data_IF_256496271674
#
_entry.id   IF_256496271674
#
_cell.length_a   1.000
_cell.length_b   1.000
_cell.length_c   1.000
_cell.angle_alpha   90.00
_cell.angle_beta   90.00
_cell.angle_gamma   90.00
#
_symmetry.space_group_name_H-M   'P 1'
#
loop_
_entity.id
_entity.type
_entity.pdbx_description
1 polymer ?
#
# COMPACT_ATOMS: atom_id res chain seq x y z
N UNK A 1 0.78 17.28 -7.38
CA UNK A 1 -0.17 16.20 -6.76
C UNK A 1 -1.08 16.10 -6.59
N UNK A 2 -1.16 14.65 -6.53
CA UNK A 2 -2.60 14.07 -6.87
C UNK A 2 -2.60 12.94 -6.21
N UNK A 3 -4.03 12.80 -5.33
CA UNK A 3 -4.07 11.43 -4.06
C UNK A 3 -5.48 10.38 -4.61
N UNK A 4 -5.15 9.25 -4.62
CA UNK A 4 -5.99 8.32 -5.22
C UNK A 4 -6.20 7.50 -3.75
N UNK A 5 -7.47 6.94 -4.18
CA UNK A 5 -8.12 5.80 -2.86
C UNK A 5 -8.19 4.85 -4.00
N UNK A 6 -7.42 3.96 -3.96
CA UNK A 6 -7.97 2.55 -4.35
C UNK A 6 -8.90 1.51 -3.61
N UNK A 7 -10.21 1.80 -4.00
CA UNK A 7 -11.13 0.57 -2.41
C UNK A 7 -11.30 -0.80 -3.02
N UNK A 8 -11.28 -1.81 -2.68
CA UNK A 8 -12.01 -2.74 -3.30
C UNK A 8 -13.61 -2.99 -2.50
N UNK A 9 -14.52 -3.88 -3.08
CA UNK A 9 -15.73 -3.79 -2.79
C UNK A 9 -15.88 -4.04 -1.28
N UNK A 10 -14.97 -4.56 -0.65
CA UNK A 10 -15.31 -5.07 0.81
C UNK A 10 -14.46 -3.90 1.70
N UNK A 11 -13.71 -2.88 0.92
CA UNK A 11 -12.89 -2.20 1.93
C UNK A 11 -13.63 -0.74 2.64
N UNK A 12 -13.15 -0.52 3.61
CA UNK A 12 -13.46 0.78 4.43
C UNK A 12 -13.24 1.74 3.69
N UNK A 13 -14.09 2.40 3.42
CA UNK A 13 -13.82 3.99 2.50
C UNK A 13 -13.21 4.91 3.53
N UNK A 14 -13.90 4.60 5.09
CA UNK A 14 -13.76 5.75 5.88
C UNK A 14 -12.50 5.66 6.35
N UNK A 15 -12.12 3.96 6.75
CA UNK A 15 -10.43 3.75 7.26
C UNK A 15 -9.46 4.58 6.24
N UNK A 16 -10.01 4.27 4.74
CA UNK A 16 -8.84 4.61 3.63
C UNK A 16 -8.74 6.09 3.68
N UNK A 17 -9.81 6.76 3.87
CA UNK A 17 -9.66 8.34 4.21
C UNK A 17 -9.44 8.84 5.12
N UNK A 18 -9.43 7.88 6.53
CA UNK A 18 -8.35 8.51 7.50
C UNK A 18 -7.02 9.11 7.50
N UNK A 19 -6.29 8.19 6.69
CA UNK A 19 -5.14 8.39 5.75
C UNK A 19 -4.55 9.72 5.79
N UNK A 20 -5.83 10.50 5.05
CA UNK A 20 -5.53 11.48 4.59
C UNK A 20 -5.34 12.92 6.04
N UNK A 21 -5.38 12.61 7.66
CA UNK A 21 -4.81 13.22 8.54
C UNK A 21 -3.55 13.38 8.68
N UNK A 22 -3.06 12.67 7.74
CA UNK A 22 -1.29 13.06 8.27
C UNK A 22 -0.53 13.56 7.30
N UNK A 23 -1.26 14.20 6.12
CA UNK A 23 -0.66 14.95 5.26
C UNK A 23 -1.23 16.12 5.37
N UNK A 24 -0.17 17.10 5.41
CA UNK A 24 -0.32 18.44 5.62
C UNK A 24 -1.07 19.58 4.96
N UNK A 25 -1.45 19.13 3.40
CA UNK A 25 -2.39 19.40 2.91
C UNK A 25 -2.76 18.40 1.71
N UNK A 26 -3.97 18.05 1.70
CA UNK A 26 -5.20 17.45 0.94
C UNK A 26 -5.98 18.26 -0.52
N UNK A 27 -5.47 18.24 -1.50
CA UNK A 27 -6.17 18.53 -2.88
C UNK A 27 -6.87 18.14 -3.40
N UNK A 28 -6.97 17.38 -4.52
CA UNK A 28 -7.70 16.54 -4.78
C UNK A 28 -7.54 15.24 -4.50
N UNK A 29 -8.90 14.76 -4.34
CA UNK A 29 -8.99 13.01 -3.66
C UNK A 29 -10.06 12.48 -4.55
N UNK A 30 -9.17 11.71 -5.41
CA UNK A 30 -10.16 10.72 -6.11
C UNK A 30 -10.19 9.20 -5.68
N UNK A 31 -11.36 8.92 -5.86
CA UNK A 31 -11.73 7.26 -5.43
C UNK A 31 -11.95 6.22 -6.70
N UNK A 32 -11.78 5.33 -6.34
CA UNK A 32 -11.63 4.33 -7.61
C UNK A 32 -11.82 3.16 -6.88
N UNK A 33 -12.91 2.35 -7.43
CA UNK A 33 -13.75 1.06 -5.98
C UNK A 33 -13.30 0.35 -7.47
N UNK A 34 -13.43 -1.15 -7.49
CA UNK A 34 -12.90 -2.69 -7.87
C UNK A 34 -13.84 -3.40 -7.21
N UNK A 35 -14.30 -4.41 -7.81
CA UNK A 35 -15.02 -5.31 -7.70
C UNK A 35 -13.13 -6.62 -6.65
N UNK A 36 -13.70 -7.45 -5.84
CA UNK A 36 -12.53 -7.82 -4.83
C UNK A 36 -11.60 -8.36 -6.00
N UNK A 37 -11.82 -9.18 -7.09
CA UNK A 37 -10.73 -10.03 -7.74
C UNK A 37 -10.74 -9.47 -8.90
N UNK A 38 -11.39 -7.73 -9.66
CA UNK A 38 -10.63 -7.88 -10.66
C UNK A 38 -9.65 -6.39 -10.23
N UNK A 39 -8.37 -6.56 -11.26
CA UNK A 39 -7.66 -5.67 -11.52
C UNK A 39 -7.57 -4.32 -12.41
N UNK A 40 -8.80 -4.07 -13.36
CA UNK A 40 -9.05 -4.18 -14.51
C UNK A 40 -8.96 -2.15 -14.27
N UNK A 41 -9.67 -1.72 -13.17
CA UNK A 41 -9.52 -0.27 -12.88
C UNK A 41 -8.15 0.03 -12.45
N UNK A 42 -7.13 -0.93 -11.70
CA UNK A 42 -5.95 -0.34 -10.88
C UNK A 42 -5.11 -0.63 -11.91
N UNK A 43 -4.96 -1.18 -13.11
CA UNK A 43 -3.98 -1.24 -14.58
C UNK A 43 -4.44 0.51 -15.10
N UNK A 44 -5.43 0.70 -15.42
CA UNK A 44 -6.04 2.27 -16.05
C UNK A 44 -5.32 3.10 -14.83
N UNK A 45 -5.21 2.60 -13.19
CA UNK A 45 -5.01 3.58 -12.43
C UNK A 45 -3.65 4.06 -12.45
N UNK A 46 -3.03 2.72 -12.49
CA UNK A 46 -1.43 2.86 -13.05
C UNK A 46 -1.13 3.48 -13.97
N UNK A 47 -1.50 4.12 -15.18
CA UNK A 47 -1.17 4.41 -16.30
C UNK A 47 -1.01 6.13 -16.21
N UNK A 48 -2.30 6.55 -14.89
CA UNK A 48 -2.09 7.88 -14.56
C UNK A 48 -1.50 8.12 -14.05
N UNK A 49 -0.48 7.55 -12.94
CA UNK A 49 -0.18 7.69 -11.73
C UNK A 49 1.10 8.39 -12.11
N UNK A 50 1.48 9.29 -11.25
CA UNK A 50 2.76 10.53 -11.65
C UNK A 50 3.97 10.44 -10.56
N UNK A 51 5.01 10.63 -10.74
CA UNK A 51 6.02 10.99 -9.66
C UNK A 51 5.77 12.08 -8.68
N UNK A 52 5.29 11.63 -7.59
CA UNK A 52 4.70 12.72 -6.65
C UNK A 52 3.20 12.52 -6.13
N UNK A 53 2.57 11.77 -6.95
CA UNK A 53 1.62 11.17 -6.57
C UNK A 53 1.23 10.36 -5.08
N UNK A 54 0.11 10.29 -4.89
CA UNK A 54 -0.14 9.34 -3.60
C UNK A 54 -1.42 8.65 -3.81
N UNK A 55 -1.04 7.33 -3.43
CA UNK A 55 -1.98 5.85 -4.31
C UNK A 55 -2.18 5.43 -2.28
N UNK A 56 -3.55 5.04 -1.75
CA UNK A 56 -3.84 4.91 -1.30
C UNK A 56 -4.68 3.66 -0.86
N UNK A 57 -4.39 2.31 -0.09
CA UNK A 57 -4.72 1.21 -0.73
C UNK A 57 -4.96 0.64 1.08
N UNK A 58 -6.01 -0.66 0.90
CA UNK A 58 -6.15 -0.94 2.42
C UNK A 58 -4.83 -1.94 2.65
N UNK A 59 -4.76 -2.78 1.73
CA UNK A 59 -3.48 -3.97 2.22
C UNK A 59 -2.74 -4.26 1.00
N UNK A 60 -1.46 -5.07 1.40
CA UNK A 60 -0.51 -5.20 0.15
C UNK A 60 -1.32 -6.32 -0.91
N UNK A 61 -2.42 -7.01 -0.38
CA UNK A 61 -3.21 -7.96 -1.85
C UNK A 61 -4.27 -7.38 -2.22
N UNK A 62 -4.66 -5.76 -1.68
CA UNK A 62 -5.11 -4.63 -2.77
C UNK A 62 -4.26 -4.57 -4.44
N UNK A 63 -3.35 -4.81 -4.10
CA UNK A 63 -2.26 -4.79 -5.39
C UNK A 63 -2.25 -5.90 -6.63
N UNK A 64 -2.32 -7.13 -5.92
CA UNK A 64 -1.94 -8.63 -6.38
C UNK A 64 -2.31 -9.70 -6.02
N UNK A 65 -2.85 -10.03 -6.28
CA UNK A 65 -3.23 -11.56 -5.87
C UNK A 65 -2.33 -12.45 -5.04
N UNK A 66 -1.46 -12.19 -5.77
CA UNK A 66 -0.24 -13.24 -5.24
C UNK A 66 0.99 -12.20 -4.52
N UNK A 67 2.05 -13.11 -3.87
CA UNK A 67 2.92 -12.44 -3.34
C UNK A 67 4.08 -12.05 -4.21
N UNK A 68 4.05 -12.76 -4.93
CA UNK A 68 5.52 -12.18 -6.53
C UNK A 68 4.49 -11.54 -7.32
N UNK A 69 3.68 -11.33 -7.30
CA UNK A 69 2.61 -9.99 -7.93
C UNK A 69 2.73 -8.93 -7.17
N UNK A 70 2.74 -8.94 -5.82
CA UNK A 70 2.78 -7.60 -5.22
C UNK A 70 4.08 -7.46 -4.82
N UNK A 71 5.46 -8.54 -4.81
CA UNK A 71 6.73 -7.72 -5.23
C UNK A 71 7.11 -6.75 -6.69
N UNK A 72 6.65 -7.32 -7.94
CA UNK A 72 6.65 -6.52 -8.93
C UNK A 72 5.67 -5.11 -8.64
N UNK A 73 4.62 -5.43 -8.04
CA UNK A 73 4.15 -3.97 -7.64
C UNK A 73 4.65 -3.02 -7.02
N UNK A 74 4.89 -3.37 -5.56
CA UNK A 74 6.15 -2.66 -5.26
C UNK A 74 7.50 -1.65 -5.68
N UNK A 75 7.76 -2.63 -7.01
CA UNK A 75 8.93 -2.25 -7.71
C UNK A 75 8.37 -1.29 -8.30
N UNK A 76 7.52 -0.96 -9.21
CA UNK A 76 6.27 -0.21 -9.71
C UNK A 76 6.61 0.90 -9.11
N UNK A 77 5.40 1.07 -7.52
CA UNK A 77 5.99 2.50 -7.30
C UNK A 77 7.22 3.09 -6.73
N UNK A 78 8.36 2.47 -6.14
CA UNK A 78 9.52 2.70 -5.87
C UNK A 78 10.37 3.31 -7.38
N UNK A 79 10.28 3.06 -8.37
CA UNK A 79 10.89 3.15 -9.36
C UNK A 79 10.07 4.15 -10.11
N UNK A 80 8.75 4.29 -10.27
CA UNK A 80 8.59 5.42 -10.29
C UNK A 80 8.02 6.57 -9.56
N UNK A 81 8.78 6.16 -8.42
CA UNK A 81 8.84 7.26 -7.44
C UNK A 81 7.11 8.34 -6.86
N UNK A 82 6.14 7.03 -6.83
CA UNK A 82 5.11 6.84 -6.48
C UNK A 82 4.53 6.97 -5.01
N UNK A 83 4.15 7.79 -4.22
CA UNK A 83 3.87 7.07 -2.75
C UNK A 83 2.81 6.08 -2.49
N UNK A 84 3.44 5.05 -2.03
CA UNK A 84 1.95 3.86 -1.77
C UNK A 84 1.88 3.74 -0.64
N UNK A 85 0.53 4.00 0.24
CA UNK A 85 -0.13 4.42 1.34
C UNK A 85 -0.88 3.12 1.78
N UNK A 86 -0.38 2.49 3.03
CA UNK A 86 -1.11 0.92 3.03
C UNK A 86 -1.76 1.27 4.28
N UNK A 87 -3.18 0.87 4.41
CA UNK A 87 -4.22 1.49 5.49
C UNK A 87 -2.93 0.68 6.76
N UNK A 88 -3.30 -0.76 6.29
CA UNK A 88 -2.90 -2.06 7.38
C UNK A 88 -1.40 -1.64 7.74
N UNK A 89 -0.30 -0.69 7.42
CA UNK A 89 0.76 -0.70 7.71
C UNK A 89 1.13 1.07 8.18
N UNK A 90 0.73 1.28 8.95
CA UNK A 90 0.95 2.59 9.46
C UNK A 90 2.51 3.18 8.94
N UNK A 91 3.52 2.26 9.05
CA UNK A 91 5.02 3.30 8.36
C UNK A 91 5.06 3.87 7.29
N UNK A 92 4.22 3.43 6.12
CA UNK A 92 3.94 3.57 5.03
C UNK A 92 3.45 5.55 5.08
N UNK A 93 2.51 5.64 6.30
CA UNK A 93 1.88 7.03 5.86
C UNK A 93 2.13 7.77 7.05
N UNK A 94 2.15 7.54 8.14
CA UNK A 94 2.35 7.82 9.92
C UNK A 94 3.51 9.40 9.45
N UNK A 95 4.19 9.24 8.74
CA UNK A 95 5.33 10.50 8.13
C UNK A 95 4.76 11.23 7.45
N UNK A 96 3.47 11.47 6.59
CA UNK A 96 2.93 12.33 6.03
C UNK A 96 3.47 11.73 4.37
N UNK A 97 3.67 12.38 3.66
CA UNK A 97 4.16 12.80 2.53
C UNK A 97 5.74 12.42 2.52
N UNK A 98 6.66 11.97 3.01
CA UNK A 98 8.19 11.90 3.41
C UNK A 98 8.36 11.35 2.08
N UNK A 99 8.75 10.93 0.74
CA UNK A 99 9.09 10.20 0.03
C UNK A 99 10.09 9.26 0.53
N UNK A 100 10.93 9.83 1.10
CA UNK A 100 12.09 9.01 1.46
C UNK A 100 11.96 7.82 2.46
N UNK A 101 11.18 8.44 3.74
CA UNK A 101 10.54 7.38 4.50
C UNK A 101 9.76 6.30 4.00
N UNK A 102 8.82 6.97 2.47
CA UNK A 102 7.56 5.79 2.38
C UNK A 102 8.46 4.49 1.26
N UNK A 103 9.71 5.29 0.61
CA UNK A 103 10.47 4.11 -0.32
C UNK A 103 11.05 3.48 0.88
N UNK A 104 11.44 3.59 1.59
CA UNK A 104 12.62 2.98 2.47
C UNK A 104 11.57 1.78 2.95
N UNK A 105 10.51 1.99 3.58
CA UNK A 105 9.55 1.03 3.64
C UNK A 105 9.00 0.06 2.26
N UNK A 106 8.60 0.82 1.46
CA UNK A 106 8.50 0.04 0.53
C UNK A 106 9.44 -0.73 0.13
N UNK A 107 11.07 -0.62 -0.16
CA UNK A 107 11.68 -0.62 -0.40
C UNK A 107 11.51 -2.69 0.61
N UNK A 108 12.20 -2.54 1.81
CA UNK A 108 11.55 -3.73 3.10
C UNK A 108 10.58 -4.47 2.43
N UNK A 109 9.26 -4.22 2.04
CA UNK A 109 8.45 -4.90 2.02
C UNK A 109 8.84 -5.36 0.48
N UNK A 110 9.37 -5.01 -0.26
CA UNK A 110 9.87 -5.38 -1.15
C UNK A 110 10.84 -6.94 -1.60
N UNK A 111 11.53 -6.73 -0.62
CA UNK A 111 12.66 -7.82 -0.07
C UNK A 111 12.27 -8.80 0.14
N UNK A 112 11.08 -8.51 1.37
CA UNK A 112 10.42 -9.67 1.96
C UNK A 112 9.23 -10.35 0.70
N UNK A 113 8.70 -9.58 0.14
CA UNK A 113 7.79 -10.45 -0.91
C UNK A 113 8.62 -10.85 -1.73
N UNK A 114 9.86 -10.66 -1.95
CA UNK A 114 10.62 -11.15 -2.71
C UNK A 114 11.21 -12.88 -2.44
N UNK A 115 10.93 -13.07 -0.79
CA UNK A 115 11.65 -14.27 -0.34
C UNK A 115 10.42 -14.96 -0.49
N UNK A 116 10.52 -16.20 -1.04
CA UNK A 116 9.65 -16.79 -1.08
C UNK A 116 9.02 -17.81 0.26
N UNK A 117 10.14 -17.76 1.07
CA UNK A 117 10.41 -18.80 2.63
C UNK A 117 9.38 -17.68 3.16
N UNK A 118 9.06 -16.56 2.93
CA UNK A 118 8.21 -15.64 3.98
C UNK A 118 6.87 -15.26 3.41
N UNK A 119 6.14 -15.67 4.29
CA UNK A 119 4.28 -15.60 3.59
C UNK A 119 3.76 -14.09 4.51
N UNK A 120 4.11 -12.98 3.12
CA UNK A 120 3.42 -11.90 3.62
C UNK A 120 1.77 -11.95 3.82
N UNK A 121 1.34 -13.32 3.56
CA UNK A 121 -0.63 -13.02 4.04
C UNK A 121 -1.00 -12.91 5.02
N UNK A 122 0.18 -13.23 5.84
CA UNK A 122 0.05 -13.09 7.81
C UNK A 122 -0.58 -10.95 8.08
N UNK A 123 0.21 -10.50 6.96
CA UNK A 123 0.31 -8.65 7.49
C UNK A 123 -1.38 -8.49 6.80
N UNK A 124 -1.83 -9.49 6.00
CA UNK A 124 -3.29 -8.90 5.68
C UNK A 124 -4.50 -9.05 6.99
N UNK A 125 -4.92 -8.19 7.17
CA UNK A 125 -6.01 -8.38 8.82
C UNK A 125 -7.51 -9.42 7.71
N UNK A 126 -7.18 -8.85 6.76
CA UNK A 126 -8.84 -9.77 6.41
C UNK A 126 -8.21 -11.43 6.11
N UNK A 127 -7.21 -11.57 6.51
CA UNK A 127 -6.66 -12.88 5.91
C UNK A 127 -6.58 -13.94 7.66
N UNK A 128 -7.65 -14.88 7.49
CA UNK A 128 -8.08 -15.61 8.88
C UNK A 128 -7.17 -16.07 9.62
N UNK A 129 -6.12 -16.73 9.07
CA UNK A 129 -5.39 -17.52 9.32
C UNK A 129 -4.21 -17.22 10.63
N UNK A 130 -4.17 -16.23 10.97
CA UNK A 130 -3.38 -15.39 12.17
C UNK A 130 -2.08 -16.22 12.76
N UNK A 131 -2.28 -17.34 13.17
CA UNK A 131 -2.01 -17.88 14.40
C UNK A 131 -0.39 -18.20 13.70
N UNK A 132 -0.01 -18.20 12.65
CA UNK A 132 1.77 -18.11 12.01
C UNK A 132 1.90 -16.75 11.41
N UNK A 133 1.86 -15.70 12.47
CA UNK A 133 1.78 -14.24 11.89
C UNK A 133 2.82 -14.19 11.90
N UNK A 134 3.07 -13.50 10.79
CA UNK A 134 4.58 -12.58 10.14
C UNK A 134 4.77 -11.61 11.21
N UNK A 135 5.92 -11.40 11.79
CA UNK A 135 6.29 -10.31 12.94
C UNK A 135 7.60 -9.15 11.86
N UNK A 136 6.94 -8.40 11.58
CA UNK A 136 8.05 -7.48 11.05
C UNK A 136 8.64 -6.94 12.30
N UNK A 137 10.22 -6.40 12.01
CA UNK A 137 10.54 -6.18 13.18
C UNK A 137 9.92 -4.81 13.79
N UNK A 138 10.27 -5.23 15.64
CA UNK A 138 9.40 -4.67 16.80
C UNK A 138 9.78 -3.16 16.33
N UNK A 139 11.27 -2.99 15.97
CA UNK A 139 11.21 -1.71 16.01
C UNK A 139 10.89 -1.07 14.75
N UNK A 140 9.95 -1.24 14.01
CA UNK A 140 9.87 -1.09 12.45
C UNK A 140 9.30 0.21 12.53
N UNK A 141 8.44 0.95 13.29
CA UNK A 141 7.76 2.07 13.27
C UNK A 141 8.61 2.69 13.84
N UNK A 142 10.03 2.70 14.54
CA UNK A 142 10.53 3.31 15.08
C UNK A 142 11.58 3.82 14.05
N UNK A 143 12.36 3.33 13.19
CA UNK A 143 12.95 3.74 12.13
C UNK A 143 12.71 4.63 11.41
N UNK A 144 11.08 5.18 11.53
CA UNK A 144 10.74 5.95 10.58
C UNK A 144 9.39 6.87 11.20
#
# INVERSE_FOLDING_TARGET
MKIYIYAKQNDDIKGLRSVLRYLDEVGEVLIISESTRSFNEYQHLKKRLKQGDILIVWGIFSLALSQSFVASELKFFIDNKILLFIYDLAPTYKNGANAAVNTAVLQTLYALAKNEKISLSALDKNYSVGRNKLTFPQNWSELY
#
